data_IF_349426306143
#
_entry.id   IF_349426306143
#
_cell.length_a   1.000
_cell.length_b   1.000
_cell.length_c   1.000
_cell.angle_alpha   90.00
_cell.angle_beta   90.00
_cell.angle_gamma   90.00
#
_symmetry.space_group_name_H-M   'P 1'
#
loop_
_entity.id
_entity.type
_entity.pdbx_description
1 polymer ?
#
# COMPACT_ATOMS: atom_id res chain seq x y z
N UNK A 1 52.07 7.34 6.48
CA UNK A 1 50.83 6.43 7.10
C UNK A 1 50.03 7.41 7.39
N UNK A 2 48.79 7.54 6.66
CA UNK A 2 47.64 8.79 6.96
C UNK A 2 46.60 8.65 5.82
N UNK A 3 46.39 7.79 5.23
CA UNK A 3 44.92 7.29 4.35
C UNK A 3 43.93 8.27 5.25
N UNK A 4 42.87 9.24 4.58
CA UNK A 4 41.72 10.19 4.84
C UNK A 4 40.87 9.07 4.74
N UNK A 5 40.32 9.61 5.80
CA UNK A 5 38.53 9.06 5.94
C UNK A 5 37.89 10.33 4.88
N UNK A 6 37.42 9.90 3.78
CA UNK A 6 36.29 10.46 3.06
C UNK A 6 35.16 10.15 3.77
N UNK A 7 34.55 11.17 4.31
CA UNK A 7 33.25 10.61 4.59
C UNK A 7 32.05 10.46 3.71
N UNK A 8 31.71 9.81 3.33
CA UNK A 8 30.66 9.29 1.99
C UNK A 8 29.31 10.08 2.82
N UNK A 9 28.89 11.32 2.48
CA UNK A 9 27.66 11.83 2.69
C UNK A 9 27.00 11.06 1.55
N UNK A 10 25.84 10.30 3.00
CA UNK A 10 25.25 9.62 1.76
C UNK A 10 24.14 10.26 0.88
N UNK A 11 24.06 10.27 -0.23
CA UNK A 11 22.77 11.10 -1.05
C UNK A 11 21.03 10.81 -0.19
N UNK A 12 20.72 11.62 0.00
CA UNK A 12 19.21 12.06 0.45
C UNK A 12 18.29 11.53 -0.23
N UNK A 13 18.37 10.21 0.87
CA UNK A 13 17.16 8.59 -0.20
C UNK A 13 15.81 10.00 -0.89
N UNK A 14 15.34 9.57 -1.87
CA UNK A 14 14.03 9.83 -2.29
C UNK A 14 12.65 8.70 -2.37
N UNK A 15 11.93 9.19 -1.77
CA UNK A 15 10.99 7.61 -1.43
C UNK A 15 9.59 8.20 -2.18
N UNK A 16 9.16 7.58 -3.06
CA UNK A 16 8.15 7.16 -3.82
C UNK A 16 6.62 6.63 -3.25
N UNK A 17 5.65 6.85 -3.05
CA UNK A 17 4.59 6.85 -2.75
C UNK A 17 3.37 6.67 -4.30
N UNK A 18 2.95 5.20 -4.62
CA UNK A 18 2.42 5.17 -6.06
C UNK A 18 1.10 4.62 -5.61
N UNK A 19 -0.04 5.30 -5.30
CA UNK A 19 -1.34 4.78 -5.00
C UNK A 19 -1.65 4.38 -6.41
N UNK A 20 -1.98 3.30 -7.12
CA UNK A 20 -2.51 2.27 -7.88
C UNK A 20 -3.75 1.88 -7.49
N UNK A 21 -4.59 2.87 -8.24
CA UNK A 21 -6.28 2.44 -7.67
C UNK A 21 -6.93 2.16 -9.39
N UNK A 22 -7.99 1.27 -9.83
CA UNK A 22 -8.10 1.13 -11.34
C UNK A 22 -9.73 1.27 -11.42
N UNK A 23 -10.39 2.37 -12.11
CA UNK A 23 -11.98 2.19 -12.55
C UNK A 23 -12.75 2.08 -12.20
N UNK A 24 -13.75 3.18 -12.72
CA UNK A 24 -15.45 4.12 -12.35
C UNK A 24 -16.11 2.74 -12.24
N UNK A 25 -15.92 1.65 -12.49
CA UNK A 25 -17.60 0.77 -12.35
C UNK A 25 -17.25 0.07 -11.38
N UNK A 26 -17.94 0.27 -10.24
CA UNK A 26 -18.59 -0.64 -9.31
C UNK A 26 -17.93 -1.03 -7.66
N UNK A 27 -18.00 0.19 -6.94
CA UNK A 27 -18.06 -0.25 -5.19
C UNK A 27 -18.48 1.42 -5.34
N UNK A 28 -19.28 1.19 -3.65
CA UNK A 28 -19.53 2.31 -2.81
C UNK A 28 -19.01 1.77 -1.65
N UNK A 29 -17.26 2.88 -1.65
CA UNK A 29 -16.62 2.37 -0.67
C UNK A 29 -15.69 3.80 -0.59
N UNK A 30 -15.25 3.67 1.07
CA UNK A 30 -15.08 4.79 1.55
C UNK A 30 -13.39 5.79 1.26
N UNK A 31 -12.75 4.99 -0.04
CA UNK A 31 -11.56 6.48 0.10
C UNK A 31 -11.85 7.87 0.70
N UNK A 32 -12.00 8.29 1.76
CA UNK A 32 -12.68 9.28 1.98
C UNK A 32 -11.26 10.48 2.43
N UNK A 33 -10.38 10.22 3.01
CA UNK A 33 -9.28 10.46 3.68
C UNK A 33 -7.63 10.67 3.38
N UNK A 34 -7.36 9.23 3.10
CA UNK A 34 -5.67 8.76 3.22
C UNK A 34 -4.96 9.74 1.98
N UNK A 35 -5.39 9.75 0.60
CA UNK A 35 -4.23 11.02 0.27
C UNK A 35 -4.12 12.20 0.75
N UNK A 36 -4.74 12.77 1.47
CA UNK A 36 -4.90 13.96 2.44
C UNK A 36 -3.74 13.98 3.45
N UNK A 37 -3.98 13.03 4.13
CA UNK A 37 -3.04 12.24 5.72
C UNK A 37 -1.74 11.90 5.03
N UNK A 38 -1.51 11.34 3.98
CA UNK A 38 -0.19 11.40 2.96
C UNK A 38 0.17 12.59 2.65
N UNK A 39 -0.28 13.08 1.79
CA UNK A 39 0.16 14.56 1.86
C UNK A 39 0.62 15.65 3.30
N UNK A 40 0.08 15.57 3.90
CA UNK A 40 0.42 16.20 5.19
C UNK A 40 1.30 15.56 5.86
N UNK A 41 1.46 14.06 6.04
CA UNK A 41 2.68 13.50 6.64
C UNK A 41 4.05 14.13 5.43
N UNK A 42 4.11 13.82 4.21
CA UNK A 42 4.92 14.02 3.43
C UNK A 42 5.52 15.52 3.96
N UNK A 43 4.55 16.41 3.94
CA UNK A 43 5.12 18.09 4.02
C UNK A 43 5.72 17.86 5.51
N UNK A 44 5.13 17.50 6.33
CA UNK A 44 5.80 17.47 7.66
C UNK A 44 6.92 16.31 8.13
N UNK A 45 7.13 15.47 7.21
CA UNK A 45 8.37 14.50 7.84
C UNK A 45 9.57 14.27 6.52
N UNK A 46 9.07 14.45 5.33
CA UNK A 46 9.81 13.67 4.34
C UNK A 46 9.63 14.73 3.11
N UNK A 47 9.35 15.68 3.10
CA UNK A 47 9.46 17.54 2.01
C UNK A 47 10.11 16.88 0.74
N UNK A 48 10.86 15.30 0.96
CA UNK A 48 11.29 14.96 -0.62
C UNK A 48 10.84 13.69 -1.41
N UNK A 49 9.49 13.34 -0.52
CA UNK A 49 8.70 12.11 -1.06
C UNK A 49 8.14 12.66 -1.94
N UNK A 50 8.07 11.94 -3.20
CA UNK A 50 7.24 12.47 -4.38
C UNK A 50 5.65 11.25 -4.23
N UNK A 51 4.83 11.81 -4.30
CA UNK A 51 3.24 11.38 -4.36
C UNK A 51 2.96 11.30 -5.72
N UNK A 52 2.94 10.05 -6.01
CA UNK A 52 2.35 9.62 -7.82
C UNK A 52 1.27 9.05 -8.01
N UNK A 53 -0.16 9.33 -8.09
CA UNK A 53 -1.36 8.79 -8.40
C UNK A 53 -1.61 8.12 -9.49
N UNK A 54 -1.66 6.65 -9.90
CA UNK A 54 -1.86 6.25 -11.12
C UNK A 54 -3.93 5.71 -10.90
N UNK A 55 -4.23 6.50 -11.22
CA UNK A 55 -6.02 6.40 -11.01
C UNK A 55 -6.96 7.13 -12.39
N UNK A 56 -7.69 5.72 -13.47
CA UNK A 56 -7.94 6.43 -14.58
C UNK A 56 -9.30 7.62 -14.38
N UNK A 57 -9.83 7.01 -13.01
CA UNK A 57 -11.12 8.60 -12.53
C UNK A 57 -11.22 8.19 -11.48
N UNK A 58 -10.63 9.06 -10.90
CA UNK A 58 -10.49 8.99 -9.30
C UNK A 58 -12.11 9.56 -8.79
N UNK A 59 -12.18 9.17 -7.47
CA UNK A 59 -13.93 9.63 -7.23
C UNK A 59 -13.55 11.03 -6.70
N UNK A 60 -12.18 11.09 -6.44
CA UNK A 60 -12.11 13.19 -5.91
C UNK A 60 -11.03 13.57 -6.62
N UNK A 61 -11.08 14.51 -6.79
CA UNK A 61 -9.79 15.35 -7.28
C UNK A 61 -9.17 15.76 -6.11
N UNK A 62 -8.28 14.73 -6.57
CA UNK A 62 -6.53 14.46 -5.74
C UNK A 62 -5.66 14.87 -6.30
N UNK A 63 -5.78 15.78 -7.37
CA UNK A 63 -4.59 15.88 -8.08
C UNK A 63 -3.73 17.16 -7.53
N UNK A 64 -4.56 17.85 -7.24
CA UNK A 64 -3.81 19.04 -6.47
C UNK A 64 -3.15 18.51 -5.11
N UNK A 65 -3.12 17.19 -4.81
CA UNK A 65 -2.09 16.97 -3.65
C UNK A 65 -0.68 15.55 -4.47
N UNK A 66 -1.15 15.50 -5.34
CA UNK A 66 0.28 15.11 -5.80
C UNK A 66 1.14 15.61 -6.75
N UNK A 67 2.06 15.21 -7.10
CA UNK A 67 3.43 15.37 -7.37
C UNK A 67 3.22 14.96 -9.13
N UNK A 68 2.84 13.86 -9.40
CA UNK A 68 2.16 13.28 -10.52
C UNK A 68 1.22 12.71 -10.92
N UNK A 69 0.71 12.58 -11.94
CA UNK A 69 -0.81 12.00 -12.05
C UNK A 69 -1.19 11.18 -13.59
N UNK A 70 -1.37 9.85 -13.14
CA UNK A 70 -1.11 9.11 -14.36
C UNK A 70 -2.71 8.41 -14.41
N UNK A 71 -3.54 9.48 -15.71
CA UNK A 71 -4.50 8.87 -15.84
C UNK A 71 -5.24 7.52 -16.78
N UNK A 72 -4.20 6.66 -15.85
CA UNK A 72 -4.47 5.06 -16.76
C UNK A 72 -4.41 3.99 -16.14
N UNK A 73 -5.36 2.57 -16.61
CA UNK A 73 -6.13 1.74 -16.18
C UNK A 73 -4.71 0.98 -15.57
N UNK A 74 -4.58 0.20 -14.64
CA UNK A 74 -3.48 -0.55 -14.31
C UNK A 74 -2.91 -1.76 -15.13
N UNK A 75 -4.02 -2.14 -15.53
CA UNK A 75 -3.64 -3.16 -17.10
C UNK A 75 -3.06 -2.84 -18.33
N UNK A 76 -3.19 -1.20 -18.67
CA UNK A 76 -2.92 -0.83 -19.68
C UNK A 76 -1.04 -0.07 -19.54
N UNK A 77 -1.23 0.27 -18.47
CA UNK A 77 -0.19 1.25 -18.13
C UNK A 77 1.14 0.85 -18.81
N UNK A 78 2.18 1.53 -19.24
CA UNK A 78 3.39 1.15 -19.07
C UNK A 78 3.90 0.43 -18.04
N UNK A 79 4.82 -0.69 -17.21
CA UNK A 79 4.86 -1.43 -16.38
C UNK A 79 6.32 -0.79 -15.63
N UNK A 80 7.03 -0.30 -17.04
CA UNK A 80 8.22 0.03 -16.37
C UNK A 80 7.90 1.44 -15.01
N UNK A 81 7.27 1.75 -15.18
CA UNK A 81 6.91 2.71 -13.54
C UNK A 81 7.20 1.67 -12.79
N UNK A 82 7.05 0.83 -12.39
CA UNK A 82 7.36 -0.15 -11.56
C UNK A 82 8.67 -0.09 -11.00
N UNK A 83 9.36 -0.37 -12.18
CA UNK A 83 10.92 -0.63 -12.31
C UNK A 83 11.72 0.27 -11.48
N UNK A 84 11.34 1.64 -11.16
CA UNK A 84 11.91 2.47 -10.57
C UNK A 84 11.72 2.87 -8.93
N UNK A 85 11.09 1.71 -8.53
CA UNK A 85 10.80 1.90 -7.43
C UNK A 85 11.66 1.05 -6.45
N UNK A 86 12.30 1.94 -5.53
CA UNK A 86 13.48 1.28 -4.98
C UNK A 86 13.42 0.93 -3.48
N UNK A 87 14.25 0.62 -2.29
CA UNK A 87 14.62 0.18 -1.39
C UNK A 87 13.57 1.34 -0.53
N UNK A 88 12.93 1.26 0.33
CA UNK A 88 12.04 2.17 1.16
C UNK A 88 10.97 2.71 0.77
N UNK A 89 10.59 2.78 -0.81
CA UNK A 89 9.69 3.11 -1.55
C UNK A 89 8.05 2.27 -1.11
N UNK A 90 7.16 3.19 -1.16
CA UNK A 90 5.93 2.36 -0.98
C UNK A 90 4.48 2.36 -2.20
N UNK A 91 4.67 1.05 -2.52
CA UNK A 91 3.26 0.96 -3.81
C UNK A 91 2.28 0.40 -2.73
N UNK A 92 1.39 1.51 -2.82
CA UNK A 92 -0.64 0.91 -1.99
C UNK A 92 -1.56 0.98 -2.84
N UNK A 93 -1.94 -0.52 -2.92
CA UNK A 93 -3.05 -0.98 -4.08
C UNK A 93 -4.34 -0.80 -3.45
N UNK A 94 -5.40 -0.06 -3.92
CA UNK A 94 -6.07 0.37 -3.68
C UNK A 94 -7.22 -0.03 -4.35
N UNK A 95 -7.22 -1.21 -5.49
CA UNK A 95 -7.71 -1.13 -7.12
C UNK A 95 -9.43 -1.88 -6.93
N UNK A 96 -9.37 -2.84 -7.64
CA UNK A 96 -11.17 -3.55 -7.66
C UNK A 96 -11.37 -4.36 -6.69
N UNK A 97 -10.35 -4.65 -5.46
CA UNK A 97 -10.61 -6.07 -5.11
C UNK A 97 -10.67 -7.68 -5.92
N UNK A 98 -11.20 -7.33 -6.76
CA UNK A 98 -11.47 -8.65 -7.52
C UNK A 98 -10.82 -9.12 -8.75
N UNK A 99 -10.34 -10.23 -8.33
CA UNK A 99 -9.51 -10.83 -9.20
C UNK A 99 -10.25 -12.25 -10.65
N UNK A 100 -9.84 -10.78 -11.84
CA UNK A 100 -10.29 -12.06 -12.98
C UNK A 100 -9.51 -11.88 -13.77
N UNK A 101 -9.92 -12.82 -15.10
CA UNK A 101 -9.04 -12.46 -16.25
C UNK A 101 -8.45 -10.82 -16.63
N UNK A 102 -7.50 -10.53 -16.79
CA UNK A 102 -6.62 -9.11 -16.75
C UNK A 102 -7.39 -8.14 -16.39
N UNK A 103 -7.70 -8.57 -14.64
CA UNK A 103 -7.94 -7.42 -13.71
C UNK A 103 -6.86 -6.74 -13.61
N UNK A 104 -6.68 -5.75 -12.39
CA UNK A 104 -5.55 -4.86 -11.76
C UNK A 104 -4.92 -6.04 -10.63
N UNK A 105 -5.81 -6.67 -9.71
CA UNK A 105 -5.09 -7.58 -9.30
C UNK A 105 -4.90 -8.31 -9.82
N UNK A 106 -4.72 -9.10 -10.95
CA UNK A 106 -4.77 -10.46 -11.55
C UNK A 106 -2.72 -9.78 -12.00
N UNK A 107 -2.65 -8.54 -12.74
CA UNK A 107 -1.72 -7.52 -12.94
C UNK A 107 -0.72 -6.96 -11.68
N UNK A 108 -1.36 -6.76 -10.79
CA UNK A 108 -0.66 -6.41 -9.65
C UNK A 108 0.24 -7.61 -9.38
N UNK A 109 -0.56 -8.74 -8.89
CA UNK A 109 -0.19 -10.53 -8.86
C UNK A 109 1.41 -10.54 -9.74
N UNK A 110 0.84 -10.92 -10.97
CA UNK A 110 1.84 -11.67 -11.56
C UNK A 110 2.55 -10.47 -12.55
N UNK A 111 2.62 -9.22 -13.13
CA UNK A 111 2.99 -8.79 -13.57
C UNK A 111 3.97 -7.65 -12.54
N UNK A 112 3.05 -6.97 -11.60
CA UNK A 112 3.88 -5.81 -10.65
C UNK A 112 5.21 -6.39 -9.95
N UNK A 113 4.32 -7.44 -8.97
CA UNK A 113 5.06 -7.89 -7.50
C UNK A 113 6.45 -8.35 -8.11
N UNK A 114 6.33 -9.59 -8.96
CA UNK A 114 7.62 -9.79 -9.29
C UNK A 114 8.61 -8.71 -9.66
N UNK A 115 8.38 -7.81 -10.13
CA UNK A 115 9.58 -6.79 -10.46
C UNK A 115 9.77 -5.88 -10.05
N UNK A 116 9.53 -5.63 -8.39
CA UNK A 116 9.23 -5.01 -7.31
C UNK A 116 11.15 -5.10 -6.69
N UNK A 117 12.00 -4.03 -6.82
CA UNK A 117 12.87 -4.34 -6.25
C UNK A 117 12.77 -4.33 -5.07
N UNK A 118 14.13 -5.29 -3.84
CA UNK A 118 14.09 -5.90 -2.72
C UNK A 118 14.36 -4.29 -1.82
N UNK A 119 13.15 -4.78 -0.93
CA UNK A 119 13.12 -3.06 -0.22
C UNK A 119 11.66 -2.45 -0.23
N UNK A 120 11.06 -2.61 -1.22
CA UNK A 120 10.13 -1.86 -1.75
C UNK A 120 8.60 -2.68 -0.58
N UNK A 121 8.46 -1.57 -0.04
CA UNK A 121 6.94 -1.82 0.76
C UNK A 121 5.90 -1.59 -0.17
N UNK A 122 4.52 -3.22 -0.31
CA UNK A 122 3.34 -3.07 -0.76
C UNK A 122 2.48 -3.02 0.57
N UNK A 123 1.72 -2.42 0.33
CA UNK A 123 -0.43 -2.04 0.84
C UNK A 123 -1.04 -2.82 0.22
N UNK A 124 -1.38 -3.91 0.69
CA UNK A 124 -3.06 -4.22 -0.17
C UNK A 124 -4.13 -3.95 0.95
N UNK A 125 -5.10 -2.59 -0.29
CA UNK A 125 -5.91 -2.10 1.05
C UNK A 125 -7.06 -3.44 1.28
N UNK A 126 -7.76 -3.27 2.37
CA UNK A 126 -9.18 -4.06 2.80
C UNK A 126 -8.81 -5.65 2.52
N UNK A 127 -7.49 -6.21 3.70
CA UNK A 127 -6.92 -7.72 3.24
C UNK A 127 -7.41 -7.93 5.18
N UNK A 128 -7.99 -9.23 4.81
CA UNK A 128 -8.52 -9.38 6.38
C UNK A 128 -7.54 -10.87 6.99
N UNK A 129 -7.18 -11.40 6.47
CA UNK A 129 -6.17 -12.15 6.44
C UNK A 129 -5.12 -12.48 7.98
N UNK A 130 -5.50 -13.47 8.71
CA UNK A 130 -6.01 -14.69 8.25
C UNK A 130 -7.16 -15.07 8.64
N UNK A 131 -8.16 -13.94 8.47
CA UNK A 131 -9.87 -14.44 9.06
C UNK A 131 -9.90 -13.95 7.54
N UNK A 132 -11.16 -14.35 6.92
CA UNK A 132 -12.38 -14.45 5.60
C UNK A 132 -13.03 -12.79 6.04
N UNK A 133 -13.22 -12.39 4.38
CA UNK A 133 -14.00 -11.35 4.43
C UNK A 133 -15.53 -10.94 5.09
N UNK A 134 -15.41 -10.27 5.64
CA UNK A 134 -16.67 -10.35 6.84
C UNK A 134 -17.97 -10.17 6.00
N UNK A 135 -18.80 -11.27 6.62
CA UNK A 135 -20.18 -11.50 5.83
C UNK A 135 -20.93 -10.55 5.10
N UNK A 136 -21.04 -9.50 5.68
CA UNK A 136 -21.46 -7.94 5.15
C UNK A 136 -21.36 -8.07 4.00
N UNK A 137 -19.87 -8.30 3.49
CA UNK A 137 -19.30 -7.60 2.30
C UNK A 137 -19.65 -9.04 1.20
N UNK A 138 -20.30 -9.95 1.31
CA UNK A 138 -20.62 -11.30 0.41
C UNK A 138 -20.96 -10.67 -0.45
N UNK A 139 -21.33 -9.79 -1.07
CA UNK A 139 -21.78 -8.90 -2.30
C UNK A 139 -20.93 -8.43 -2.59
N UNK A 140 -19.88 -7.82 -2.43
CA UNK A 140 -19.01 -7.55 -3.27
C UNK A 140 -17.84 -8.11 -3.99
N UNK A 141 -17.95 -9.58 -3.52
CA UNK A 141 -17.36 -10.53 -4.35
C UNK A 141 -15.50 -10.54 -4.76
N UNK A 142 -15.44 -9.45 -3.69
CA UNK A 142 -14.03 -9.59 -3.45
C UNK A 142 -12.86 -10.90 -3.09
N UNK A 143 -11.82 -10.95 -4.16
CA UNK A 143 -11.25 -12.39 -3.94
C UNK A 143 -9.58 -11.88 -4.04
N UNK A 144 -9.15 -10.68 -4.31
CA UNK A 144 -7.84 -10.62 -3.89
C UNK A 144 -7.15 -10.74 -2.50
N UNK A 145 -7.93 -10.98 -1.71
CA UNK A 145 -6.91 -11.61 -0.77
C UNK A 145 -6.79 -12.87 -0.15
N UNK A 146 -6.78 -14.06 -1.27
CA UNK A 146 -7.40 -15.31 -1.36
C UNK A 146 -5.83 -15.57 -2.13
N UNK A 147 -5.57 -14.90 -3.58
CA UNK A 147 -4.72 -14.64 -3.99
C UNK A 147 -3.26 -14.31 -3.37
N UNK A 148 -3.62 -13.17 -2.35
CA UNK A 148 -2.28 -13.02 -1.55
C UNK A 148 -2.08 -14.21 -0.74
N UNK A 149 -3.15 -14.90 -0.06
CA UNK A 149 -2.84 -15.77 0.99
C UNK A 149 -2.43 -17.19 -0.12
N UNK A 150 -2.32 -17.26 -1.27
CA UNK A 150 -1.96 -18.39 -2.26
C UNK A 150 -0.42 -17.85 -1.94
N UNK A 151 -0.02 -16.64 -2.15
CA UNK A 151 1.27 -15.95 -2.43
C UNK A 151 2.21 -16.46 -1.58
N UNK A 152 1.58 -15.72 -0.15
CA UNK A 152 2.17 -15.73 1.13
C UNK A 152 2.41 -17.01 1.75
N UNK A 153 1.78 -18.24 1.22
CA UNK A 153 1.81 -19.69 1.40
C UNK A 153 3.05 -19.94 0.27
N UNK A 154 2.93 -19.85 -0.86
CA UNK A 154 4.02 -20.22 -2.32
C UNK A 154 5.36 -19.87 -1.32
N UNK A 155 5.51 -19.05 -1.06
CA UNK A 155 7.09 -18.33 -0.93
C UNK A 155 7.44 -17.26 0.22
N UNK A 156 7.63 -17.98 1.46
CA UNK A 156 8.16 -16.87 2.44
C UNK A 156 9.64 -16.12 2.35
N UNK A 157 10.54 -16.86 1.56
CA UNK A 157 11.61 -15.95 1.52
C UNK A 157 11.68 -14.52 0.68
N UNK A 158 10.48 -14.30 -0.56
CA UNK A 158 10.17 -13.01 -1.43
C UNK A 158 10.03 -11.78 -0.69
N UNK A 159 9.25 -12.46 0.52
CA UNK A 159 8.63 -10.61 1.00
C UNK A 159 8.72 -11.21 2.62
N UNK A 160 8.99 -10.05 3.48
CA UNK A 160 9.05 -9.85 4.72
C UNK A 160 7.38 -8.73 5.46
N UNK A 161 6.70 -10.13 6.15
CA UNK A 161 5.31 -9.90 6.24
C UNK A 161 6.12 -8.37 7.77
N UNK A 162 4.98 -7.15 7.21
CA UNK A 162 5.21 -5.72 8.20
C UNK A 162 4.53 -5.58 9.16
N UNK A 163 2.69 -5.65 8.27
CA UNK A 163 2.01 -5.47 9.52
C UNK A 163 0.51 -5.98 8.71
N UNK A 164 0.40 -6.79 9.17
CA UNK A 164 -1.20 -7.61 9.18
C UNK A 164 -2.14 -6.73 10.16
N UNK A 165 -2.54 -5.52 9.58
CA UNK A 165 -3.50 -4.82 10.67
C UNK A 165 -4.77 -5.57 11.57
N UNK A 166 -5.78 -6.28 10.58
CA UNK A 166 -6.48 -6.75 10.79
C UNK A 166 -6.24 -8.18 12.18
N UNK A 167 -5.34 -8.61 11.77
CA UNK A 167 -5.00 -10.16 12.63
C UNK A 167 -4.66 -9.04 13.80
N UNK A 168 -4.17 -8.02 14.04
CA UNK A 168 -3.27 -7.50 14.70
C UNK A 168 -4.13 -6.78 15.99
N UNK A 169 -5.41 -5.86 15.27
CA UNK A 169 -6.27 -5.71 15.91
C UNK A 169 -7.22 -6.35 16.77
N UNK A 170 -7.39 -7.69 16.76
CA UNK A 170 -7.82 -8.85 17.40
C UNK A 170 -6.96 -9.82 18.01
N UNK A 171 -6.00 -9.36 18.28
CA UNK A 171 -4.78 -10.30 19.34
C UNK A 171 -4.63 -9.23 20.02
N UNK A 172 -4.58 -9.57 21.17
CA UNK A 172 -4.68 -8.87 22.43
C UNK A 172 -3.14 -8.40 22.68
N UNK A 173 -2.10 -9.55 22.74
CA UNK A 173 -0.84 -9.11 23.15
C UNK A 173 -0.54 -7.76 21.61
N UNK A 174 -1.19 -7.91 21.06
CA UNK A 174 -0.02 -7.04 19.09
C UNK A 174 -1.00 -5.76 19.79
N UNK A 175 -2.27 -5.68 19.84
CA UNK A 175 -2.92 -4.78 20.45
C UNK A 175 -2.35 -3.63 21.46
N UNK A 176 -1.82 -4.02 22.79
CA UNK A 176 -1.65 -3.65 23.71
C UNK A 176 -0.48 -2.62 23.11
N UNK A 177 0.77 -3.45 22.52
CA UNK A 177 1.49 -2.97 21.95
C UNK A 177 1.33 -1.44 21.08
N UNK A 178 0.06 -1.41 20.89
CA UNK A 178 -0.28 0.24 19.74
C UNK A 178 -1.40 0.72 21.06
N UNK A 179 -1.96 0.25 21.88
CA UNK A 179 -2.83 1.47 23.41
C UNK A 179 -1.60 2.68 23.29
N UNK A 180 -0.50 2.53 23.54
CA UNK A 180 -0.05 4.05 24.07
C UNK A 180 -0.32 5.09 22.54
N UNK A 181 -0.23 4.82 21.72
CA UNK A 181 -1.44 5.60 20.26
C UNK A 181 -2.31 5.79 20.37
N UNK A 182 -3.22 4.82 20.80
CA UNK A 182 -4.66 5.11 20.49
C UNK A 182 -5.07 6.10 21.61
N UNK A 183 -4.78 5.44 22.68
CA UNK A 183 -4.74 6.37 24.08
C UNK A 183 -4.55 7.93 24.38
N UNK A 184 -4.32 8.49 23.46
CA UNK A 184 -3.83 9.94 23.45
C UNK A 184 -4.99 11.09 23.08
N UNK A 185 -5.28 11.92 23.37
CA UNK A 185 -6.59 12.42 23.42
C UNK A 185 -6.52 13.05 21.73
N UNK A 186 -5.78 12.76 21.25
CA UNK A 186 -5.47 13.03 19.59
C UNK A 186 -5.77 12.18 18.68
N UNK A 187 -6.02 10.86 19.25
CA UNK A 187 -6.85 9.97 18.49
C UNK A 187 -8.02 9.18 19.26
N UNK A 188 -8.58 9.86 20.17
CA UNK A 188 -10.18 10.03 20.40
C UNK A 188 -10.98 9.74 19.35
N UNK A 189 -11.89 8.61 19.14
CA UNK A 189 -12.82 8.25 18.04
C UNK A 189 -12.04 7.41 17.07
N UNK A 190 -11.06 7.33 17.24
CA UNK A 190 -10.18 6.67 15.95
C UNK A 190 -10.77 5.05 16.49
N UNK A 191 -11.08 4.42 15.31
CA UNK A 191 -10.84 2.94 15.20
C UNK A 191 -9.43 2.52 15.06
N UNK A 192 -8.80 1.50 15.79
CA UNK A 192 -7.52 0.94 16.21
C UNK A 192 -7.55 0.31 14.68
N UNK A 193 -8.40 -0.43 14.52
CA UNK A 193 -8.80 -1.65 13.35
C UNK A 193 -8.95 -1.42 11.91
N UNK A 194 -8.21 -1.73 11.24
CA UNK A 194 -8.49 -1.71 9.92
C UNK A 194 -7.76 -2.50 8.67
N UNK A 195 -9.02 -2.92 7.62
CA UNK A 195 -8.74 -3.91 6.92
C UNK A 195 -7.10 -3.61 6.13
N UNK A 196 -6.04 -4.17 5.92
CA UNK A 196 -4.80 -4.12 5.06
C UNK A 196 -3.74 -4.73 5.52
N UNK A 197 -3.02 -5.15 4.79
CA UNK A 197 -1.57 -6.13 4.55
C UNK A 197 -0.55 -5.46 4.25
N UNK A 198 0.44 -5.51 5.38
CA UNK A 198 2.33 -4.55 4.73
C UNK A 198 2.94 -5.88 4.67
N UNK A 199 3.15 -5.66 3.32
CA UNK A 199 4.80 -5.83 3.09
C UNK A 199 6.27 -5.54 2.32
N UNK A 200 7.14 -5.92 3.01
CA UNK A 200 8.26 -5.44 2.30
C UNK A 200 9.24 -6.95 0.87
N UNK A 201 9.38 -6.33 -0.10
CA UNK A 201 9.83 -6.97 -0.74
C UNK A 201 11.47 -7.55 -0.59
N UNK A 202 12.11 -8.81 -0.30
CA UNK A 202 13.40 -9.43 0.26
C UNK A 202 14.18 -9.44 -1.31
#
# INVERSE_FOLDING_TARGET
>A
MGKSLGAAAGRPRHFRLHLAASSPAVFRGRLRRFDRFVRRAIEAHSPKTRLISLDPEPRREIDRLCDEVIRERLETVDLDLFDHLEAGDILFIDGSHRCFMDSDVTVAFLDILPRLAPGVIVHFHDIFLPYDYPAAWGERYYSEQYLLACFLLAETKLFRILFPNWFIGRDAELTAVLDPLFTRPEMQGVEPRGGSFWLEIN
#
